data_IF_624090225280
#
_entry.id   IF_624090225280
#
_cell.length_a   1.000
_cell.length_b   1.000
_cell.length_c   1.000
_cell.angle_alpha   90.00
_cell.angle_beta   90.00
_cell.angle_gamma   90.00
#
_symmetry.space_group_name_H-M   'P 1'
#
loop_
_entity.id
_entity.type
_entity.pdbx_description
1 polymer ?
#
# COMPACT_ATOMS: atom_id res chain seq x y z
N UNK A 1 -5.20 1.43 -9.64
CA UNK A 1 -5.73 1.08 -10.97
C UNK A 1 -4.86 -0.35 -11.14
N UNK A 2 -6.30 -1.45 -11.78
CA UNK A 2 -5.08 -3.01 -12.28
C UNK A 2 -4.59 -2.47 -13.28
N UNK A 3 -3.59 -3.49 -13.59
CA UNK A 3 -2.91 -3.80 -14.71
C UNK A 3 -3.22 -3.52 -15.54
N UNK A 4 -3.52 -2.83 -17.04
CA UNK A 4 -3.69 -3.51 -18.40
C UNK A 4 -3.69 -4.91 -18.41
N UNK A 5 -5.22 -4.98 -19.11
CA UNK A 5 -5.37 -6.45 -20.04
C UNK A 5 -3.97 -6.60 -20.82
N UNK A 6 -3.35 -8.15 -20.90
CA UNK A 6 -2.29 -8.55 -22.00
C UNK A 6 -1.07 -7.98 -21.50
N UNK A 7 -0.87 -7.61 -20.41
CA UNK A 7 0.62 -7.19 -20.14
C UNK A 7 1.80 -8.12 -19.88
N UNK A 8 2.87 -7.94 -21.26
CA UNK A 8 3.44 -8.90 -21.20
C UNK A 8 4.58 -9.45 -19.56
N UNK A 9 4.90 -10.57 -19.36
CA UNK A 9 5.57 -10.69 -18.10
C UNK A 9 7.28 -9.80 -18.33
N UNK A 10 7.74 -9.43 -17.29
CA UNK A 10 9.15 -8.95 -17.71
C UNK A 10 9.77 -10.17 -17.96
N UNK A 11 9.47 -10.35 -19.38
CA UNK A 11 10.38 -11.37 -19.89
C UNK A 11 11.68 -11.41 -19.48
N UNK A 12 12.46 -12.87 -19.07
CA UNK A 12 13.53 -12.79 -19.21
C UNK A 12 14.49 -12.58 -19.89
N UNK A 13 15.05 -11.38 -19.76
CA UNK A 13 15.29 -10.95 -20.71
C UNK A 13 16.63 -10.81 -20.13
N UNK A 14 17.42 -12.11 -20.27
CA UNK A 14 18.43 -12.92 -19.73
C UNK A 14 19.90 -12.35 -20.24
N UNK A 15 19.97 -11.36 -21.10
CA UNK A 15 21.18 -11.26 -22.32
C UNK A 15 20.90 -9.52 -22.42
N UNK A 16 22.19 -8.67 -21.64
CA UNK A 16 22.47 -7.48 -22.02
C UNK A 16 23.08 -7.51 -23.47
N UNK A 17 23.61 -8.50 -24.43
CA UNK A 17 24.14 -8.77 -25.01
C UNK A 17 25.30 -8.79 -25.25
N UNK A 18 26.22 -8.36 -23.88
CA UNK A 18 27.37 -8.76 -23.68
C UNK A 18 27.76 -10.01 -22.96
N UNK A 19 26.87 -10.75 -22.26
CA UNK A 19 27.08 -11.88 -21.65
C UNK A 19 26.73 -11.85 -20.18
N UNK A 20 26.38 -10.53 -20.17
CA UNK A 20 25.55 -10.64 -18.56
C UNK A 20 24.03 -10.49 -18.18
N UNK A 21 23.16 -11.20 -16.93
CA UNK A 21 21.59 -10.30 -17.03
C UNK A 21 21.29 -9.04 -16.87
N UNK A 22 20.61 -8.93 -17.16
CA UNK A 22 19.97 -7.11 -17.03
C UNK A 22 19.61 -7.26 -15.48
N UNK A 23 19.93 -6.40 -14.93
CA UNK A 23 19.90 -5.67 -13.91
C UNK A 23 18.17 -5.28 -13.64
N UNK A 24 17.58 -5.65 -11.91
CA UNK A 24 16.30 -5.27 -12.12
C UNK A 24 15.56 -3.38 -13.14
N UNK A 25 16.63 -2.90 -12.49
CA UNK A 25 16.75 -1.54 -12.93
C UNK A 25 16.70 -1.28 -15.08
N UNK A 26 17.35 -1.84 -15.24
CA UNK A 26 17.32 -2.09 -16.46
C UNK A 26 16.09 -2.64 -17.31
N UNK A 27 16.02 -3.85 -16.81
CA UNK A 27 14.83 -4.59 -17.29
C UNK A 27 13.20 -3.58 -16.94
N UNK A 28 13.19 -2.94 -15.77
CA UNK A 28 11.99 -1.95 -16.04
C UNK A 28 12.35 -0.22 -17.06
N UNK A 29 13.36 -0.19 -16.87
CA UNK A 29 13.82 1.12 -17.86
C UNK A 29 12.95 0.37 -19.10
N UNK A 30 13.79 -0.29 -19.74
CA UNK A 30 12.95 -1.03 -21.60
C UNK A 30 11.85 -1.19 -20.83
N UNK A 31 11.14 -1.66 -20.00
CA UNK A 31 9.63 -1.96 -19.67
C UNK A 31 8.61 -0.64 -20.28
N UNK A 32 9.29 0.67 -19.44
CA UNK A 32 8.97 1.57 -19.21
C UNK A 32 9.07 2.65 -20.51
N UNK A 33 10.37 1.77 -21.43
CA UNK A 33 10.23 2.65 -22.58
C UNK A 33 9.18 2.71 -23.83
N UNK A 34 7.87 2.16 -22.90
CA UNK A 34 6.14 2.34 -23.57
C UNK A 34 5.88 3.70 -22.64
N UNK A 35 5.21 4.95 -23.16
CA UNK A 35 4.53 5.35 -22.97
C UNK A 35 3.27 5.21 -22.10
N UNK A 36 2.63 3.91 -22.31
CA UNK A 36 1.92 3.55 -21.60
C UNK A 36 1.87 3.15 -20.37
N UNK A 37 2.92 2.67 -20.07
CA UNK A 37 3.51 1.63 -18.81
C UNK A 37 4.25 3.02 -17.74
N UNK A 38 5.19 3.74 -18.67
CA UNK A 38 5.92 4.90 -18.03
C UNK A 38 4.85 5.72 -16.84
N UNK A 39 3.59 6.30 -17.71
CA UNK A 39 2.47 6.90 -16.69
C UNK A 39 2.27 6.55 -15.25
N UNK A 40 1.96 5.14 -15.02
CA UNK A 40 2.03 4.59 -13.74
C UNK A 40 3.20 4.43 -12.94
N UNK A 41 3.91 3.36 -13.91
CA UNK A 41 5.34 2.99 -13.17
C UNK A 41 6.15 4.35 -12.87
N UNK A 42 6.20 5.61 -13.63
CA UNK A 42 7.09 6.49 -12.98
C UNK A 42 6.76 6.68 -11.44
N UNK A 43 5.15 7.04 -10.56
CA UNK A 43 4.98 6.78 -9.62
C UNK A 43 5.14 5.93 -8.62
N UNK A 44 5.24 4.56 -9.35
CA UNK A 44 5.47 2.73 -8.50
C UNK A 44 6.46 2.50 -7.94
N UNK A 45 7.50 2.84 -9.43
CA UNK A 45 9.16 1.98 -9.26
C UNK A 45 9.74 2.80 -8.43
N UNK A 46 9.81 3.86 -8.24
CA UNK A 46 10.86 4.41 -7.26
C UNK A 46 10.68 4.39 -5.63
N UNK A 47 9.68 3.65 -5.68
CA UNK A 47 8.79 2.75 -3.96
C UNK A 47 9.92 1.59 -3.94
N UNK A 48 9.78 0.91 -5.04
CA UNK A 48 10.17 -0.52 -5.13
C UNK A 48 11.86 -0.35 -5.17
N UNK A 49 12.61 0.35 -6.30
CA UNK A 49 13.78 0.34 -6.35
C UNK A 49 14.54 0.80 -4.70
N UNK A 50 13.79 1.45 -3.80
CA UNK A 50 14.83 1.78 -2.69
C UNK A 50 14.58 0.59 -1.90
N UNK A 51 14.14 -0.42 -2.16
CA UNK A 51 13.82 -1.99 -1.05
C UNK A 51 15.39 -2.87 -2.38
N UNK A 52 16.02 -1.69 -3.62
CA UNK A 52 16.16 -3.51 -4.43
C UNK A 52 17.66 -4.07 -3.50
N UNK A 53 17.80 -3.56 -2.24
CA UNK A 53 19.02 -3.91 -1.70
C UNK A 53 18.57 -5.40 -0.33
N UNK A 54 17.16 -5.46 -0.65
CA UNK A 54 16.93 -6.59 0.40
C UNK A 54 16.26 -7.49 -0.52
N UNK A 55 16.46 -8.78 -0.05
CA UNK A 55 16.95 -10.41 -0.80
C UNK A 55 15.22 -10.56 -0.58
N UNK A 56 14.26 -11.04 -1.15
CA UNK A 56 13.30 -11.77 -0.90
C UNK A 56 13.09 -12.27 0.80
N UNK A 57 14.41 -12.81 1.46
CA UNK A 57 13.71 -13.14 2.78
C UNK A 57 14.71 -11.98 3.61
N UNK A 58 14.75 -10.66 3.47
CA UNK A 58 14.78 -9.50 3.91
C UNK A 58 16.61 -9.43 4.17
N UNK A 59 17.49 -10.52 3.50
CA UNK A 59 18.92 -10.06 3.58
C UNK A 59 19.19 -9.18 2.96
N UNK A 60 20.32 -8.41 3.46
CA UNK A 60 20.66 -7.07 2.67
C UNK A 60 21.89 -7.83 1.50
N UNK A 61 21.68 -7.15 0.22
CA UNK A 61 22.42 -7.73 -0.91
C UNK A 61 23.10 -6.26 -1.32
N UNK A 62 24.27 -6.55 -1.95
CA UNK A 62 25.06 -5.30 -2.90
C UNK A 62 24.97 -5.77 -4.50
N UNK A 63 24.70 -6.96 -4.57
CA UNK A 63 24.52 -7.44 -5.89
C UNK A 63 23.57 -8.30 -6.00
N UNK A 64 23.00 -8.32 -7.82
CA UNK A 64 22.07 -9.32 -8.22
C UNK A 64 22.32 -9.80 -9.05
N UNK A 65 22.29 -11.56 -9.48
CA UNK A 65 23.02 -11.69 -10.47
C UNK A 65 24.17 -11.69 -11.22
N UNK A 66 25.35 -10.90 -10.21
CA UNK A 66 26.57 -10.48 -10.40
C UNK A 66 26.61 -9.16 -10.96
N UNK A 67 25.46 -8.26 -11.11
CA UNK A 67 25.20 -7.32 -11.48
C UNK A 67 25.27 -6.01 -10.17
N UNK A 68 26.23 -5.23 -9.90
CA UNK A 68 25.94 -3.97 -8.81
C UNK A 68 24.46 -3.59 -8.39
N UNK A 69 23.69 -3.63 -7.01
CA UNK A 69 22.57 -3.05 -6.79
C UNK A 69 22.91 -1.45 -7.38
N UNK A 70 21.60 -1.03 -7.94
CA UNK A 70 21.72 0.69 -7.69
C UNK A 70 19.89 0.92 -7.18
N UNK A 71 20.11 1.13 -5.79
CA UNK A 71 18.59 1.85 -5.13
C UNK A 71 18.03 3.24 -5.83
N UNK A 72 19.23 3.77 -6.28
CA UNK A 72 18.87 5.07 -6.49
C UNK A 72 17.81 5.76 -7.26
N UNK A 73 16.43 6.28 -7.23
CA UNK A 73 15.66 6.64 -7.58
C UNK A 73 14.98 8.55 -7.50
N UNK A 74 13.94 8.28 -7.86
CA UNK A 74 12.94 9.92 -7.93
C UNK A 74 11.82 9.72 -7.47
N UNK A 75 11.05 10.23 -6.46
CA UNK A 75 9.46 9.96 -6.82
C UNK A 75 8.90 11.11 -7.38
N UNK A 76 8.06 10.59 -7.62
CA UNK A 76 6.61 11.39 -8.84
C UNK A 76 6.81 13.36 -8.46
N UNK A 77 7.58 13.37 -7.29
CA UNK A 77 7.30 14.91 -6.72
C UNK A 77 8.75 15.76 -7.19
N UNK A 78 9.83 14.56 -7.53
CA UNK A 78 11.09 14.90 -7.67
C UNK A 78 12.46 14.79 -6.72
N UNK A 79 11.87 14.35 -5.47
CA UNK A 79 12.38 13.95 -4.31
C UNK A 79 13.46 12.64 -4.54
N UNK A 80 15.01 12.92 -4.87
CA UNK A 80 15.41 11.59 -4.45
C UNK A 80 15.53 11.06 -3.62
N UNK A 81 15.74 9.73 -3.96
CA UNK A 81 15.98 8.49 -2.75
C UNK A 81 17.06 7.53 -3.58
N UNK A 82 17.89 7.26 -2.52
CA UNK A 82 19.18 6.25 -2.61
C UNK A 82 18.86 5.37 -1.48
N UNK A 83 18.23 5.02 -1.32
CA UNK A 83 17.78 4.09 0.05
C UNK A 83 16.89 4.24 0.85
N UNK A 84 16.66 3.01 1.11
CA UNK A 84 15.10 2.79 2.37
C UNK A 84 14.81 3.62 3.29
N UNK A 85 16.06 4.30 4.04
CA UNK A 85 15.82 5.40 5.08
C UNK A 85 15.95 6.96 4.12
N UNK A 86 16.22 7.16 3.27
CA UNK A 86 14.90 8.32 2.60
C UNK A 86 14.18 8.42 2.05
N UNK A 87 13.65 7.05 2.00
CA UNK A 87 12.01 6.42 1.07
C UNK A 87 11.37 6.91 2.53
N UNK A 88 11.66 6.46 3.45
CA UNK A 88 11.47 6.29 5.10
C UNK A 88 11.61 8.32 5.30
N UNK A 89 12.06 8.97 5.26
CA UNK A 89 12.59 10.14 5.29
C UNK A 89 11.60 11.10 4.78
N UNK A 90 11.43 10.61 3.04
CA UNK A 90 10.69 11.62 1.84
C UNK A 90 8.90 11.22 2.85
N UNK A 91 8.39 10.00 3.37
CA UNK A 91 6.87 9.60 3.58
C UNK A 91 6.80 10.51 4.94
N UNK A 92 7.92 10.62 5.72
CA UNK A 92 7.85 11.55 7.18
C UNK A 92 7.81 12.45 6.11
N UNK A 93 7.63 13.42 5.38
CA UNK A 93 7.67 14.98 5.04
C UNK A 93 6.07 14.98 5.08
N UNK A 94 5.13 14.13 4.71
CA UNK A 94 3.88 14.22 5.03
C UNK A 94 3.12 13.44 6.12
N UNK A 95 3.55 13.00 7.42
CA UNK A 95 3.02 12.43 8.40
C UNK A 95 1.63 11.56 8.48
N UNK A 96 0.76 13.37 8.23
CA UNK A 96 -1.00 12.62 8.40
C UNK A 96 -1.28 11.81 7.30
N UNK A 97 -0.68 11.80 5.98
CA UNK A 97 -1.10 10.49 5.49
C UNK A 97 -1.17 9.30 5.63
N UNK A 98 0.63 9.44 6.23
CA UNK A 98 0.44 7.92 6.68
C UNK A 98 0.14 7.43 7.82
N UNK A 99 -0.21 7.93 8.83
CA UNK A 99 -0.77 7.93 9.68
C UNK A 99 -2.38 7.63 9.84
N UNK A 100 -2.87 8.48 8.62
CA UNK A 100 -4.46 8.09 8.57
C UNK A 100 -4.48 6.96 7.54
N UNK A 101 -3.62 6.23 7.06
CA UNK A 101 -3.24 4.79 6.13
C UNK A 101 -3.33 3.59 7.51
N UNK A 102 -2.27 4.44 8.27
CA UNK A 102 -1.90 3.45 9.50
C UNK A 102 -3.53 3.16 10.47
N UNK A 103 -4.03 4.46 10.88
CA UNK A 103 -5.47 4.45 11.69
C UNK A 103 -6.51 3.36 10.57
N UNK A 104 -6.74 3.83 9.45
CA UNK A 104 -7.38 2.49 8.18
C UNK A 104 -7.37 1.35 8.51
N UNK A 105 -6.03 0.90 8.53
CA UNK A 105 -5.77 -0.82 8.56
C UNK A 105 -5.99 -0.77 9.73
N UNK A 106 -6.05 -0.25 10.79
CA UNK A 106 -5.83 -0.45 12.08
C UNK A 106 -7.07 -0.59 12.89
N UNK A 107 -7.98 0.31 12.08
CA UNK A 107 -9.37 0.16 12.23
C UNK A 107 -10.20 -0.55 11.77
N UNK A 108 -9.96 -1.21 10.73
CA UNK A 108 -10.60 -2.42 10.23
C UNK A 108 -10.05 -3.63 10.74
N UNK A 109 -8.92 -3.98 11.55
CA UNK A 109 -8.17 -4.89 12.22
C UNK A 109 -9.39 -5.04 12.85
N UNK A 110 -9.34 -3.82 13.83
CA UNK A 110 -10.17 -3.76 14.76
C UNK A 110 -11.25 -4.00 14.98
N UNK A 111 -12.26 -3.88 13.68
CA UNK A 111 -14.00 -4.01 13.52
C UNK A 111 -13.73 -5.79 13.29
N UNK A 112 -13.19 -6.18 12.50
CA UNK A 112 -13.25 -7.21 11.79
C UNK A 112 -13.88 -6.88 10.69
N UNK A 113 -14.08 -5.52 9.89
CA UNK A 113 -14.88 -5.40 8.49
C UNK A 113 -14.32 -4.18 8.06
N UNK A 114 -13.88 -4.52 6.51
CA UNK A 114 -13.54 -2.87 6.07
C UNK A 114 -13.74 -1.76 6.74
N UNK A 115 -13.08 -0.89 6.12
CA UNK A 115 -13.65 1.02 6.69
C UNK A 115 -14.40 1.40 5.56
N UNK A 116 -15.71 2.04 5.96
CA UNK A 116 -16.48 2.85 4.99
C UNK A 116 -16.30 4.13 5.37
N UNK A 117 -17.15 4.68 4.11
CA UNK A 117 -17.05 6.56 4.26
C UNK A 117 -17.57 7.15 5.44
N UNK A 118 -18.06 6.04 6.11
CA UNK A 118 -18.94 6.84 7.44
C UNK A 118 -17.66 6.22 8.70
N UNK A 119 -16.45 5.94 8.68
CA UNK A 119 -15.77 5.45 9.37
C UNK A 119 -14.70 6.93 9.48
N UNK A 120 -14.36 7.55 7.96
CA UNK A 120 -13.49 8.58 7.89
C UNK A 120 -13.49 9.65 8.85
N UNK A 121 -14.75 9.95 9.38
CA UNK A 121 -14.61 11.02 10.51
C UNK A 121 -13.76 10.76 12.14
N UNK A 122 -14.08 8.78 12.68
CA UNK A 122 -13.44 8.99 13.20
C UNK A 122 -11.78 8.79 12.89
N UNK A 123 -11.36 7.97 12.07
CA UNK A 123 -10.39 8.14 11.59
C UNK A 123 -9.58 9.12 11.66
N UNK A 124 -9.58 10.16 11.12
CA UNK A 124 -9.09 11.98 10.98
C UNK A 124 -9.03 12.14 12.29
N UNK A 125 -10.14 12.06 13.06
CA UNK A 125 -10.11 12.62 14.73
C UNK A 125 -8.91 11.83 15.87
N UNK A 126 -8.61 10.68 15.16
CA UNK A 126 -7.77 9.25 15.84
C UNK A 126 -6.25 10.50 15.58
N UNK A 127 -6.33 10.54 14.13
CA UNK A 127 -4.72 11.18 13.62
C UNK A 127 -4.50 12.24 14.55
N UNK A 128 -5.72 13.01 14.50
CA UNK A 128 -5.73 14.70 15.25
C UNK A 128 -5.29 14.55 16.87
N UNK A 129 -5.90 13.72 17.15
CA UNK A 129 -5.42 13.50 18.93
C UNK A 129 -4.30 13.04 19.06
N UNK A 130 -3.86 11.71 17.99
CA UNK A 130 -2.39 11.14 18.31
C UNK A 130 -1.44 11.62 18.01
N UNK A 131 -1.34 13.08 16.87
CA UNK A 131 -0.65 14.56 16.67
C UNK A 131 -0.39 14.66 18.12
N UNK A 132 -0.98 15.04 19.44
CA UNK A 132 -0.84 15.89 20.44
C UNK A 132 -0.09 15.20 21.21
N UNK A 133 0.23 13.56 20.87
CA UNK A 133 0.86 12.72 21.86
C UNK A 133 1.83 12.31 21.27
N UNK A 134 2.03 12.56 20.41
CA UNK A 134 3.90 12.46 19.33
C UNK A 134 3.52 11.08 18.44
N UNK A 135 1.55 11.23 18.35
CA UNK A 135 1.43 9.82 17.39
C UNK A 135 2.22 8.39 18.03
N UNK A 136 2.40 8.38 19.62
CA UNK A 136 2.22 6.91 20.30
C UNK A 136 1.10 6.14 19.66
N UNK A 137 1.70 4.42 19.67
CA UNK A 137 1.04 3.90 19.24
C UNK A 137 -0.33 3.75 20.04
N UNK A 138 -0.24 3.96 21.34
CA UNK A 138 -1.13 4.05 22.22
C UNK A 138 -2.51 4.67 22.08
N UNK A 139 -2.26 5.98 21.66
CA UNK A 139 -3.31 7.07 21.57
C UNK A 139 -3.63 6.33 20.20
N UNK A 140 -3.39 5.74 18.91
CA UNK A 140 -4.07 5.24 17.88
C UNK A 140 -4.87 3.95 18.54
N UNK A 141 -4.26 2.77 19.31
CA UNK A 141 -5.15 2.30 20.12
C UNK A 141 -6.16 2.54 20.75
N UNK A 142 -6.04 3.79 21.56
CA UNK A 142 -7.14 4.30 22.38
C UNK A 142 -8.43 5.40 21.69
N UNK A 143 -7.51 5.43 20.83
CA UNK A 143 -8.95 6.32 19.42
C UNK A 143 -9.74 5.24 19.29
N UNK A 144 -9.08 4.15 18.61
CA UNK A 144 -10.02 2.86 17.96
C UNK A 144 -11.28 2.58 19.19
N UNK A 145 -10.45 2.35 19.89
CA UNK A 145 -11.58 1.36 20.71
C UNK A 145 -12.95 2.30 21.91
N UNK A 146 -12.14 3.71 21.63
CA UNK A 146 -13.13 4.34 22.16
C UNK A 146 -14.28 5.17 20.95
N UNK A 147 -14.05 4.73 19.90
CA UNK A 147 -15.14 4.76 18.70
C UNK A 147 -16.41 4.14 18.83
N UNK A 148 -17.52 4.79 17.98
CA UNK A 148 -19.23 4.11 18.55
C UNK A 148 -19.09 2.93 17.06
N UNK A 149 -18.12 2.96 16.28
CA UNK A 149 -18.05 1.61 15.94
C UNK A 149 -17.34 0.99 16.10
N UNK A 150 -16.80 0.35 17.49
CA UNK A 150 -16.08 -0.04 17.77
C UNK A 150 -16.72 -0.83 19.05
N UNK A 151 -17.51 0.05 19.87
CA UNK A 151 -18.64 -0.20 21.25
C UNK A 151 -19.23 -0.28 21.00
N UNK A 152 -20.39 -0.05 19.71
CA UNK A 152 -21.60 -0.40 19.49
C UNK A 152 -21.66 -1.56 18.16
N UNK A 153 -21.95 -2.32 18.27
CA UNK A 153 -22.25 -3.10 16.75
C UNK A 153 -23.78 -3.33 16.43
N UNK A 154 -24.09 -2.48 15.34
CA UNK A 154 -25.65 -2.76 14.39
C UNK A 154 -26.03 -3.55 14.64
N UNK A 155 -26.75 -3.80 15.39
CA UNK A 155 -28.41 -5.19 15.43
C UNK A 155 -28.70 -5.44 13.40
N UNK A 156 -28.58 -6.78 13.50
CA UNK A 156 -29.15 -7.19 12.59
C UNK A 156 -29.83 -7.04 12.29
N UNK A 157 -30.66 -6.05 10.87
CA UNK A 157 -31.77 -6.33 10.66
C UNK A 157 -32.59 -7.40 10.93
N UNK A 158 -33.99 -7.32 11.63
CA UNK A 158 -34.74 -8.43 11.33
C UNK A 158 -35.05 -8.85 10.28
N UNK A 159 -34.76 -10.46 10.15
CA UNK A 159 -34.88 -11.14 9.17
C UNK A 159 -36.53 -11.40 8.79
N UNK A 160 -37.00 -10.63 7.90
CA UNK A 160 -38.21 -10.93 7.34
C UNK A 160 -38.50 -12.03 6.95
N UNK A 161 -38.95 -12.87 7.99
CA UNK A 161 -39.73 -14.45 8.31
C UNK A 161 -40.67 -14.29 6.25
N UNK A 162 -40.15 -14.78 5.64
CA UNK A 162 -40.85 -14.83 4.21
C UNK A 162 -42.49 -15.70 4.59
N UNK A 163 -43.34 -14.27 4.17
CA UNK A 163 -45.09 -15.21 4.40
C UNK A 163 -45.11 -16.20 3.68
N UNK A 164 -45.50 -17.37 4.54
CA UNK A 164 -46.38 -18.38 3.90
C UNK A 164 -47.47 -18.03 3.42
N UNK A 165 -47.53 -17.75 1.99
CA UNK A 165 -49.06 -18.07 1.46
C UNK A 165 -49.40 -18.95 1.32
N UNK A 166 -50.44 -19.22 2.02
CA UNK A 166 -51.48 -20.24 2.29
C UNK A 166 -52.54 -20.50 0.84
N UNK A 167 -51.72 -21.28 -0.22
CA UNK A 167 -52.75 -21.53 -1.26
C UNK A 167 -53.88 -22.56 -0.65
N UNK A 168 -54.99 -21.82 -0.59
CA UNK A 168 -56.37 -22.03 -0.35
C UNK A 168 -56.64 -23.00 -1.59
N UNK A 169 -56.59 -24.36 -1.88
CA UNK A 169 -57.58 -25.18 -3.27
C UNK A 169 -58.95 -25.21 -2.36
N UNK A 170 -60.13 -24.92 -3.24
CA UNK A 170 -60.98 -25.21 -3.58
C UNK A 170 -61.50 -26.33 -4.61
#
# INVERSE_FOLDING_TARGET
PPPPPNVPELEETEDAGDGRFLSVREQMEMHRANPACSSCHNVIDPIGLAFENFDVDGSWRNRDRGNPIDPSSELYDGTPINSVGDLQSAIMKRPEVFYRIFTENMMAYALGRRVEHYDQPAIREIVRQAAKEDYRLSAFVRGVVTTPAFRFQRAAAPTATPAVTATGAN
#
